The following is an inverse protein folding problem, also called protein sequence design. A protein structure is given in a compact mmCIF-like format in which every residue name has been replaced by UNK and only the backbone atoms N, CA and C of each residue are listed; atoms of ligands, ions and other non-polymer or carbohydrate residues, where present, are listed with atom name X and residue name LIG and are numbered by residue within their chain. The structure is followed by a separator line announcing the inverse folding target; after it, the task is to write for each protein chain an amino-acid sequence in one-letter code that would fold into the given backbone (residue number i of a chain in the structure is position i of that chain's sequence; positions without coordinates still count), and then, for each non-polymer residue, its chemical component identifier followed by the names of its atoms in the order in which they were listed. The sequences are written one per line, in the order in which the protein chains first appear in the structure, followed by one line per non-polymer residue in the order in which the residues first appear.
data_IF_359245608006
#
_entry.id   IF_359245608006
#
_cell.length_a   1.000
_cell.length_b   1.000
_cell.length_c   1.000
_cell.angle_alpha   90.00
_cell.angle_beta   90.00
_cell.angle_gamma   90.00
#
_symmetry.space_group_name_H-M   'P 1'
#
loop_
_entity.id
_entity.type
_entity.pdbx_description
1 polymer ?
#
# COMPACT_ATOMS: atom_id res chain seq x y z
N UNK A 1 -29.19 -8.50 -27.11
CA UNK A 1 -27.92 -8.14 -26.01
C UNK A 1 -27.55 -6.73 -25.86
N UNK A 2 -27.13 -6.36 -24.58
CA UNK A 2 -26.64 -5.11 -24.08
C UNK A 2 -25.55 -3.76 -24.86
N UNK A 3 -25.01 -4.41 -25.79
CA UNK A 3 -24.53 -4.06 -26.90
C UNK A 3 -24.32 -4.56 -28.15
N UNK A 4 -24.29 -3.57 -29.16
CA UNK A 4 -24.00 -4.79 -30.39
C UNK A 4 -22.86 -5.19 -31.34
N UNK A 5 -21.78 -4.77 -30.13
CA UNK A 5 -20.58 -5.40 -30.38
C UNK A 5 -19.72 -6.26 -28.96
N UNK A 6 -19.41 -6.98 -28.77
CA UNK A 6 -18.07 -7.17 -27.40
C UNK A 6 -17.58 -6.57 -27.28
N UNK A 7 -17.39 -5.68 -25.70
CA UNK A 7 -16.65 -4.93 -24.71
C UNK A 7 -15.27 -4.88 -25.10
N UNK A 8 -14.49 -4.01 -25.39
CA UNK A 8 -12.85 -4.03 -24.95
C UNK A 8 -12.98 -4.41 -23.43
N UNK A 9 -11.49 -5.37 -23.35
CA UNK A 9 -11.25 -5.37 -22.19
C UNK A 9 -10.04 -4.99 -21.94
N UNK A 10 -9.60 -3.95 -20.82
CA UNK A 10 -8.27 -3.73 -20.75
C UNK A 10 -8.07 -3.51 -19.23
N UNK A 11 -6.91 -4.73 -18.81
CA UNK A 11 -6.45 -4.92 -17.44
C UNK A 11 -5.22 -4.28 -16.90
N UNK A 12 -5.14 -3.59 -15.72
CA UNK A 12 -4.18 -2.96 -15.64
C UNK A 12 -2.95 -3.50 -13.86
N UNK A 13 -2.28 -4.08 -13.88
CA UNK A 13 -1.73 -4.49 -12.31
C UNK A 13 -0.16 -4.14 -12.46
N UNK A 14 -0.01 -4.19 -11.27
CA UNK A 14 1.17 -3.97 -10.44
C UNK A 14 1.98 -5.86 -10.53
N UNK A 15 1.74 -6.50 -9.82
CA UNK A 15 1.96 -7.74 -9.34
C UNK A 15 1.29 -8.90 -9.86
N UNK A 16 1.40 -9.53 -10.33
CA UNK A 16 0.36 -10.96 -11.21
C UNK A 16 1.26 -12.25 -11.24
N UNK A 17 1.03 -13.50 -11.05
CA UNK A 17 1.61 -14.44 -10.78
C UNK A 17 0.27 -15.95 -10.95
N UNK A 18 0.16 -16.35 -11.69
CA UNK A 18 0.66 -16.60 -13.33
C UNK A 18 0.05 -15.72 -14.01
N UNK A 19 0.36 -15.22 -14.63
CA UNK A 19 -0.43 -13.69 -15.63
C UNK A 19 -1.17 -14.05 -16.91
N UNK A 20 -1.03 -15.49 -17.17
CA UNK A 20 -2.17 -16.08 -17.92
C UNK A 20 -3.25 -16.57 -17.27
N UNK A 21 -3.74 -16.55 -15.68
CA UNK A 21 -4.34 -16.70 -15.28
C UNK A 21 -5.41 -15.64 -15.01
N UNK A 22 -5.02 -13.82 -15.22
CA UNK A 22 -5.53 -12.90 -15.17
C UNK A 22 -5.92 -12.90 -15.87
N UNK A 23 -5.20 -12.96 -17.19
CA UNK A 23 -5.63 -12.55 -18.66
C UNK A 23 -6.75 -13.61 -18.95
N UNK A 24 -6.52 -15.00 -18.20
CA UNK A 24 -8.03 -15.82 -18.97
C UNK A 24 -8.98 -15.02 -18.36
N UNK A 25 -8.63 -15.07 -16.80
CA UNK A 25 -9.73 -14.07 -15.52
C UNK A 25 -10.15 -12.84 -16.52
N UNK A 26 -9.70 -12.00 -17.39
CA UNK A 26 -10.24 -10.78 -17.67
C UNK A 26 -11.40 -11.20 -18.70
N UNK A 27 -10.66 -11.72 -19.57
CA UNK A 27 -11.92 -12.42 -20.89
C UNK A 27 -12.68 -13.01 -20.26
N UNK A 28 -12.63 -13.95 -19.33
CA UNK A 28 -13.80 -14.73 -18.93
C UNK A 28 -13.69 -16.20 -19.43
N UNK A 29 -14.50 -16.76 -18.89
CA UNK A 29 -14.76 -18.08 -19.58
C UNK A 29 -15.16 -18.76 -21.21
N UNK A 30 -15.60 -17.35 -21.43
CA UNK A 30 -16.22 -17.39 -22.98
C UNK A 30 -15.68 -17.48 -24.36
N UNK A 31 -14.35 -17.32 -24.23
CA UNK A 31 -12.99 -16.68 -25.04
C UNK A 31 -12.97 -17.89 -25.54
N UNK A 32 -12.91 -18.17 -27.03
CA UNK A 32 -12.42 -19.92 -27.56
C UNK A 32 -11.24 -20.29 -27.15
N UNK A 33 -10.88 -21.14 -26.94
CA UNK A 33 -9.65 -21.93 -26.40
C UNK A 33 -8.81 -22.06 -27.39
N UNK A 34 -9.07 -21.65 -29.15
CA UNK A 34 -8.20 -21.53 -30.64
C UNK A 34 -7.61 -19.90 -30.40
N UNK A 35 -8.15 -19.09 -29.51
CA UNK A 35 -8.11 -17.32 -29.39
C UNK A 35 -7.52 -16.74 -28.01
N UNK A 36 -6.26 -16.76 -27.95
CA UNK A 36 -5.97 -15.89 -26.37
C UNK A 36 -5.87 -14.97 -26.92
N UNK A 37 -7.45 -13.93 -26.52
CA UNK A 37 -8.17 -12.75 -26.96
C UNK A 37 -7.77 -11.39 -25.49
N UNK A 38 -6.76 -12.21 -24.98
CA UNK A 38 -5.92 -11.36 -23.73
C UNK A 38 -4.08 -10.84 -24.17
N UNK A 39 -3.89 -9.88 -25.23
CA UNK A 39 -2.70 -9.67 -25.39
C UNK A 39 -2.24 -9.33 -24.33
N UNK A 40 -0.83 -9.70 -23.87
CA UNK A 40 -0.31 -9.41 -22.80
C UNK A 40 1.05 -8.65 -22.72
N UNK A 41 1.02 -7.83 -22.28
CA UNK A 41 2.25 -6.61 -22.14
C UNK A 41 3.05 -7.00 -20.83
N UNK A 42 3.93 -7.16 -20.73
CA UNK A 42 5.35 -7.59 -19.56
C UNK A 42 5.99 -7.19 -19.75
N UNK A 43 6.37 -5.66 -19.35
CA UNK A 43 7.58 -4.73 -19.62
C UNK A 43 8.72 -5.04 -18.80
N UNK A 44 8.13 -5.78 -17.78
CA UNK A 44 9.24 -6.00 -16.13
C UNK A 44 9.35 -4.96 -16.10
N UNK A 45 9.22 -4.88 -14.41
CA UNK A 45 9.78 -3.71 -12.99
C UNK A 45 10.46 -4.27 -12.25
N UNK A 46 12.13 -4.02 -12.75
CA UNK A 46 13.36 -4.02 -11.92
C UNK A 46 13.96 -2.59 -11.52
N UNK A 47 13.29 -1.94 -10.62
CA UNK A 47 13.54 -0.72 -9.97
C UNK A 47 14.32 -1.70 -8.85
N UNK A 48 15.98 -0.97 -8.43
CA UNK A 48 16.52 -1.47 -7.64
C UNK A 48 15.40 -0.98 -6.31
N UNK A 49 15.44 -1.54 -5.12
CA UNK A 49 14.85 -1.30 -3.90
C UNK A 49 15.86 -1.09 -3.00
N UNK A 50 16.15 -0.21 -2.33
CA UNK A 50 16.81 -0.22 -1.28
C UNK A 50 15.38 -0.47 -0.07
N UNK A 51 16.28 -1.76 0.62
CA UNK A 51 15.35 -2.62 1.43
C UNK A 51 16.16 -3.07 2.50
N UNK A 52 15.79 -2.48 4.05
CA UNK A 52 16.30 -3.01 5.42
C UNK A 52 15.22 -3.67 6.00
N UNK A 53 15.40 -4.28 6.97
CA UNK A 53 14.84 -5.09 8.62
C UNK A 53 15.61 -3.52 9.62
N UNK A 54 14.65 -3.23 9.97
CA UNK A 54 15.28 -2.89 11.33
C UNK A 54 14.73 -3.19 12.84
N UNK A 55 15.32 -3.36 13.99
CA UNK A 55 14.98 -4.48 15.07
C UNK A 55 15.05 -3.38 15.72
N UNK A 56 14.41 -2.84 17.31
CA UNK A 56 14.31 -2.28 18.56
C UNK A 56 15.68 -2.85 19.40
N UNK A 57 16.55 -1.69 19.87
CA UNK A 57 17.61 -2.80 20.74
C UNK A 57 17.31 -3.00 21.63
N UNK A 58 16.19 -3.75 22.23
CA UNK A 58 15.87 -4.58 23.38
C UNK A 58 15.47 -6.52 22.19
N UNK A 59 15.52 -6.87 23.51
CA UNK A 59 14.66 -7.95 23.37
C UNK A 59 13.90 -8.29 22.72
N UNK A 60 13.05 -9.40 21.20
CA UNK A 60 12.14 -9.19 21.42
C UNK A 60 11.12 -10.21 21.73
N UNK A 61 9.94 -10.11 22.27
CA UNK A 61 9.26 -10.39 23.08
C UNK A 61 7.88 -11.25 22.32
N UNK A 62 6.70 -11.77 23.17
CA UNK A 62 5.67 -12.35 22.39
C UNK A 62 4.83 -10.96 21.69
N UNK A 63 4.65 -10.13 22.88
CA UNK A 63 4.32 -8.92 23.12
C UNK A 63 4.93 -7.63 23.41
N UNK A 64 5.00 -6.88 22.90
CA UNK A 64 5.89 -5.78 22.75
C UNK A 64 4.98 -4.86 23.71
N UNK A 65 6.25 -4.29 24.90
CA UNK A 65 5.91 -3.16 25.82
C UNK A 65 5.63 -2.09 25.01
N UNK A 66 4.87 -1.07 26.09
CA UNK A 66 4.88 0.11 25.81
C UNK A 66 6.01 0.76 25.33
N UNK A 67 7.02 0.92 26.31
CA UNK A 67 8.67 1.38 25.88
C UNK A 67 8.98 0.95 24.72
N UNK A 68 8.33 -0.21 24.42
CA UNK A 68 9.13 -0.73 23.49
C UNK A 68 9.21 0.05 22.35
N UNK A 69 7.35 0.04 21.96
CA UNK A 69 6.89 0.98 21.30
C UNK A 69 7.29 2.17 20.70
N UNK A 70 7.51 2.94 22.13
CA UNK A 70 8.15 4.55 22.04
C UNK A 70 9.62 4.42 21.28
N UNK A 71 10.43 3.48 21.16
CA UNK A 71 11.44 3.43 20.52
C UNK A 71 11.04 3.19 19.20
N UNK A 72 9.89 2.40 18.74
CA UNK A 72 9.66 2.32 17.08
C UNK A 72 9.26 3.68 16.51
N UNK A 73 8.62 4.64 17.63
CA UNK A 73 7.86 5.78 16.72
C UNK A 73 8.91 6.73 17.04
N UNK A 74 9.97 7.11 17.85
CA UNK A 74 11.20 7.52 17.86
C UNK A 74 12.32 7.49 16.34
N UNK A 75 12.06 6.01 15.89
CA UNK A 75 12.84 5.30 14.54
C UNK A 75 12.24 6.26 13.61
N UNK A 76 10.92 5.86 13.76
CA UNK A 76 10.05 6.17 12.63
C UNK A 76 9.99 7.53 12.51
N UNK A 77 10.07 8.33 13.79
CA UNK A 77 10.05 10.19 13.40
C UNK A 77 11.14 10.24 12.91
N UNK A 78 12.23 9.77 13.22
CA UNK A 78 13.96 10.04 12.70
C UNK A 78 13.84 9.73 10.90
N UNK A 79 13.64 8.53 10.88
CA UNK A 79 13.52 8.04 9.33
C UNK A 79 12.68 9.33 8.61
N UNK A 80 11.27 9.64 9.37
CA UNK A 80 10.60 10.52 8.77
C UNK A 80 11.42 12.08 8.81
N UNK A 81 12.12 12.52 9.11
CA UNK A 81 13.03 13.74 9.24
C UNK A 81 14.03 13.47 7.84
N UNK A 82 14.15 12.36 7.59
CA UNK A 82 15.50 11.98 6.97
C UNK A 82 15.16 12.43 5.36
N UNK A 83 13.45 11.90 5.17
CA UNK A 83 12.93 11.97 3.80
C UNK A 83 11.97 13.09 3.87
N UNK A 84 11.98 13.36 2.19
CA UNK A 84 10.70 14.39 2.16
C UNK A 84 8.99 14.09 2.38
N UNK A 85 9.03 12.43 2.30
CA UNK A 85 7.80 11.69 2.57
C UNK A 85 7.95 10.39 2.86
N UNK A 86 7.28 10.14 3.75
CA UNK A 86 7.35 8.68 4.45
C UNK A 86 5.74 8.29 4.42
N UNK A 87 5.35 6.93 3.77
CA UNK A 87 4.64 6.39 3.75
C UNK A 87 4.70 5.09 4.93
N UNK A 88 3.88 4.88 5.97
CA UNK A 88 3.85 3.90 6.86
C UNK A 88 2.61 3.13 7.15
N UNK A 89 3.03 1.74 6.90
CA UNK A 89 2.14 0.97 6.75
C UNK A 89 1.47 -0.14 7.78
N UNK A 90 0.44 0.01 7.83
CA UNK A 90 0.28 -0.85 9.05
C UNK A 90 -1.19 -1.98 8.85
N UNK A 91 -1.15 -2.77 9.78
CA UNK A 91 -2.06 -3.75 9.39
C UNK A 91 -3.49 -3.55 9.84
N UNK A 92 -3.65 -2.55 10.65
CA UNK A 92 -5.20 -1.91 11.45
C UNK A 92 -5.34 -0.83 11.48
N UNK A 93 -6.44 -0.45 11.47
CA UNK A 93 -7.32 1.18 11.61
C UNK A 93 -6.76 1.44 12.80
N UNK A 94 -6.93 0.66 13.97
CA UNK A 94 -6.62 1.04 15.26
C UNK A 94 -5.08 1.30 15.40
N UNK A 95 -4.47 0.56 14.57
CA UNK A 95 -2.78 0.80 14.88
C UNK A 95 -2.73 2.51 13.60
N UNK A 96 -3.50 2.53 12.82
CA UNK A 96 -3.02 3.92 12.14
C UNK A 96 -3.44 4.91 13.05
N UNK A 97 -4.05 5.04 13.48
CA UNK A 97 -4.95 6.22 14.41
C UNK A 97 -3.41 6.42 15.77
N UNK A 98 -3.32 5.23 16.21
CA UNK A 98 -2.21 5.12 17.35
C UNK A 98 -0.78 5.59 16.48
N UNK A 99 -0.19 5.19 15.99
CA UNK A 99 0.67 5.63 14.75
C UNK A 99 0.84 7.20 14.65
N UNK A 100 -0.16 7.64 13.97
CA UNK A 100 -0.55 8.57 13.57
C UNK A 100 -0.50 9.85 14.61
N UNK A 101 -1.17 9.06 16.19
CA UNK A 101 -1.06 10.15 17.32
C UNK A 101 0.30 10.00 17.86
N UNK A 102 0.84 8.84 18.41
CA UNK A 102 2.89 8.96 18.71
C UNK A 102 3.77 9.74 17.73
N UNK A 103 3.57 9.84 16.35
CA UNK A 103 4.08 10.78 15.57
C UNK A 103 3.89 12.00 15.09
N UNK A 104 2.60 12.57 15.61
CA UNK A 104 2.29 13.85 15.58
C UNK A 104 2.65 14.22 17.05
N UNK A 105 2.88 13.88 17.94
CA UNK A 105 3.57 14.15 19.25
C UNK A 105 5.01 14.31 19.15
N UNK A 106 5.35 13.99 18.27
CA UNK A 106 6.80 13.63 17.78
C UNK A 106 7.56 14.81 16.90
N UNK A 107 6.53 14.83 15.45
CA UNK A 107 6.73 15.75 14.16
C UNK A 107 5.96 16.88 14.10
N UNK A 108 4.81 16.93 15.21
CA UNK A 108 3.57 17.88 15.29
C UNK A 108 2.37 17.68 14.01
N UNK A 109 1.44 18.11 14.52
CA UNK A 109 0.17 17.35 14.15
C UNK A 109 -0.19 17.97 12.71
N UNK A 110 0.61 18.93 11.78
CA UNK A 110 0.36 19.07 11.01
C UNK A 110 0.98 18.52 9.85
N UNK A 111 2.03 17.89 10.42
CA UNK A 111 2.74 17.07 9.47
C UNK A 111 2.46 15.01 9.38
N UNK A 112 1.57 14.85 10.28
CA UNK A 112 1.47 13.52 10.07
C UNK A 112 -0.42 13.42 9.27
N UNK A 113 -1.03 12.59 8.68
CA UNK A 113 -2.21 12.03 8.54
C UNK A 113 -2.31 10.73 8.75
N UNK A 114 -3.38 10.37 8.91
CA UNK A 114 -4.44 8.84 9.12
C UNK A 114 -4.48 8.51 7.74
N UNK A 115 -4.44 7.10 7.40
CA UNK A 115 -5.34 7.02 6.04
C UNK A 115 -6.16 5.87 5.86
N UNK A 116 -7.26 5.63 5.73
CA UNK A 116 -7.72 4.52 5.92
C UNK A 116 -9.55 4.15 5.84
N UNK A 117 -10.08 3.15 4.99
CA UNK A 117 -10.94 3.76 4.67
C UNK A 117 -12.50 3.55 5.48
N UNK A 118 -12.14 3.98 6.23
CA UNK A 118 -13.48 4.28 7.82
C UNK A 118 -13.26 5.99 7.84
N UNK A 119 -12.40 6.41 7.13
CA UNK A 119 -11.99 8.03 7.29
C UNK A 119 -13.00 8.57 6.61
N UNK A 120 -13.84 10.28 6.71
CA UNK A 120 -14.61 10.59 5.77
C UNK A 120 -14.17 11.25 4.32
N UNK A 121 -14.88 11.41 3.47
CA UNK A 121 -14.24 11.31 1.96
C UNK A 121 -13.07 12.50 1.84
N UNK A 122 -13.71 13.44 2.74
CA UNK A 122 -12.78 14.94 2.97
C UNK A 122 -11.54 14.79 3.29
N UNK A 123 -11.75 13.95 4.78
CA UNK A 123 -10.33 13.50 5.32
C UNK A 123 -9.24 13.04 4.67
N UNK A 124 -9.77 11.62 3.83
CA UNK A 124 -8.95 10.63 2.66
C UNK A 124 -8.42 11.65 1.63
N UNK A 125 -9.32 12.97 0.92
CA UNK A 125 -8.93 13.46 -0.10
C UNK A 125 -7.80 14.63 0.44
N UNK A 126 -7.69 15.02 1.61
CA UNK A 126 -7.18 16.40 2.12
C UNK A 126 -5.46 15.28 2.27
N UNK A 127 -5.70 14.03 3.21
CA UNK A 127 -4.33 13.69 3.20
C UNK A 127 -3.95 13.21 1.85
N UNK A 128 -4.56 12.73 0.43
CA UNK A 128 -3.92 12.43 -0.53
C UNK A 128 -3.39 13.90 -1.34
N UNK A 129 -4.19 14.89 -1.18
CA UNK A 129 -3.55 16.27 -1.85
C UNK A 129 -2.24 16.88 -0.84
N UNK A 130 -2.15 15.88 0.24
CA UNK A 130 -0.89 16.88 0.97
C UNK A 130 0.42 15.76 0.68
N UNK A 131 0.44 14.96 -0.06
CA UNK A 131 1.86 14.01 -0.88
C UNK A 131 2.41 14.43 -1.75
#
# INVERSE_FOLDING_TARGET
ALCPRPLLRIGLSATQKPIEKVARFLVGASGNPRDPACRIVDIGYTRPRDLGIEVPPVALEAVMSNDTWELVYDRLAHLAGEHRTTLVFVNTRRMAERVTRFLAERLGSRQVAAHHGSLAKELRLDAEQRL
#
